data_IF_597516048508
#
_entry.id   IF_597516048508
#
_cell.length_a   1.000
_cell.length_b   1.000
_cell.length_c   1.000
_cell.angle_alpha   90.00
_cell.angle_beta   90.00
_cell.angle_gamma   90.00
#
_symmetry.space_group_name_H-M   'P 1'
#
loop_
_entity.id
_entity.type
_entity.pdbx_description
1 polymer ?
#
# COMPACT_ATOMS: atom_id res chain seq x y z
N UNK A 1 -1.98 -5.96 8.71
CA UNK A 1 -2.62 -4.95 7.82
C UNK A 1 -1.97 -4.19 7.06
N UNK A 2 -1.79 -2.97 6.80
CA UNK A 2 -1.33 -1.48 5.86
C UNK A 2 -2.29 -0.45 7.08
N UNK A 3 -0.40 0.45 7.19
CA UNK A 3 -1.09 1.60 8.02
C UNK A 3 -0.38 3.12 7.28
N UNK A 4 -1.27 3.88 7.18
CA UNK A 4 -0.61 4.61 6.04
C UNK A 4 -1.30 6.27 6.21
N UNK A 5 -0.66 7.21 6.13
CA UNK A 5 -1.31 8.74 5.98
C UNK A 5 -2.89 8.79 6.62
N UNK A 6 -3.19 8.20 5.37
CA UNK A 6 -4.91 8.37 5.51
C UNK A 6 -5.55 7.89 6.94
N UNK A 7 -4.23 6.88 7.54
CA UNK A 7 -4.85 5.93 8.80
C UNK A 7 -4.90 7.23 9.83
N UNK A 8 -4.15 7.91 9.63
CA UNK A 8 -3.70 8.92 10.94
C UNK A 8 -4.75 10.15 10.45
N UNK A 9 -4.73 11.00 9.38
CA UNK A 9 -5.29 11.62 9.36
C UNK A 9 -7.38 10.99 9.53
N UNK A 10 -7.49 9.93 9.53
CA UNK A 10 -9.20 9.69 9.77
C UNK A 10 -8.72 8.89 10.69
N UNK A 11 -8.16 8.46 11.24
CA UNK A 11 -8.52 7.81 13.07
C UNK A 11 -7.49 8.25 14.23
N UNK A 12 -6.48 8.84 14.06
CA UNK A 12 -5.10 9.26 14.69
C UNK A 12 -5.91 10.29 14.91
N UNK A 13 -5.57 11.49 14.29
CA UNK A 13 -5.34 12.84 14.64
C UNK A 13 -6.50 13.32 15.26
N UNK A 14 -8.09 12.91 14.67
CA UNK A 14 -9.05 13.75 15.95
C UNK A 14 -9.08 12.64 16.77
N UNK A 15 -9.12 11.67 16.72
CA UNK A 15 -9.69 11.02 17.73
C UNK A 15 -8.78 10.23 19.46
N UNK A 16 -7.76 10.08 19.35
CA UNK A 16 -7.01 9.73 20.04
C UNK A 16 -5.82 10.59 20.83
N UNK A 17 -6.39 10.73 21.99
CA UNK A 17 -5.63 11.55 23.43
C UNK A 17 -4.42 11.12 24.16
N UNK A 18 -4.31 9.66 23.98
CA UNK A 18 -2.76 9.00 24.23
C UNK A 18 -2.28 8.08 23.40
N UNK A 19 -1.44 8.66 22.75
CA UNK A 19 -1.04 7.72 21.60
C UNK A 19 -0.42 6.57 22.28
N UNK A 20 0.60 6.55 23.19
CA UNK A 20 1.51 5.77 23.78
C UNK A 20 0.95 4.00 24.41
N UNK A 21 -0.76 4.40 24.89
CA UNK A 21 -1.34 3.39 25.35
C UNK A 21 -1.82 2.65 24.17
N UNK A 22 -1.66 2.91 22.88
CA UNK A 22 -2.76 2.12 21.51
C UNK A 22 -1.74 1.61 20.72
N UNK A 23 -2.07 0.88 19.91
CA UNK A 23 -1.37 0.31 18.69
C UNK A 23 -1.54 0.22 17.25
N UNK A 24 -0.79 -0.04 16.74
CA UNK A 24 -0.72 0.09 15.19
C UNK A 24 -2.20 -0.48 14.53
N UNK A 25 -2.48 -2.36 14.76
CA UNK A 25 -3.11 -3.00 14.64
C UNK A 25 -4.77 -2.22 15.00
N UNK A 26 -4.82 -1.33 16.43
CA UNK A 26 -6.27 -0.42 16.31
C UNK A 26 -6.69 -0.31 15.13
N UNK A 27 -5.65 1.14 14.60
CA UNK A 27 -6.21 2.22 13.45
C UNK A 27 -5.52 1.56 12.13
N UNK A 28 -4.99 0.36 11.46
CA UNK A 28 -4.61 -0.03 10.18
C UNK A 28 -5.85 -0.23 9.64
N UNK A 29 -5.73 -0.25 8.15
CA UNK A 29 -6.70 -1.11 7.10
C UNK A 29 -6.21 -2.90 7.14
N UNK A 30 -7.16 -3.49 7.89
CA UNK A 30 -6.92 -5.07 8.22
C UNK A 30 -7.30 -5.82 7.00
N UNK A 31 -6.27 -6.78 6.40
CA UNK A 31 -6.57 -7.59 5.33
C UNK A 31 -6.46 -6.88 3.49
N UNK A 32 -5.99 -5.79 3.49
CA UNK A 32 -5.32 -4.93 2.20
C UNK A 32 -5.56 -5.77 1.02
N UNK A 33 -5.97 -5.25 -0.10
CA UNK A 33 -5.30 -6.01 -1.55
C UNK A 33 -3.71 -5.86 -1.59
N UNK A 34 -3.51 -7.19 -2.10
CA UNK A 34 -2.23 -7.66 -1.90
C UNK A 34 -2.31 -8.19 -3.78
N UNK A 35 -0.65 -8.25 -3.86
CA UNK A 35 0.09 -8.76 -5.32
C UNK A 35 1.07 -9.53 -5.13
N UNK A 36 1.07 -10.58 -5.94
CA UNK A 36 2.67 -11.56 -5.72
C UNK A 36 2.96 -11.04 -6.47
N UNK A 37 4.78 -11.18 -6.55
CA UNK A 37 5.75 -10.58 -7.14
C UNK A 37 6.18 -11.10 -8.53
N UNK A 38 5.31 -12.17 -8.73
CA UNK A 38 5.52 -12.60 -10.18
C UNK A 38 4.41 -12.29 -10.98
N UNK A 39 3.65 -11.23 -10.86
CA UNK A 39 2.13 -10.69 -11.75
C UNK A 39 2.81 -9.14 -12.31
N UNK A 40 2.48 -8.94 -13.34
CA UNK A 40 2.76 -7.79 -14.81
C UNK A 40 2.94 -6.35 -13.33
N UNK A 41 3.45 -5.91 -13.47
CA UNK A 41 3.67 -4.33 -12.69
C UNK A 41 1.51 -3.65 -13.33
N UNK A 42 1.22 -3.69 -14.72
CA UNK A 42 -0.10 -3.60 -14.99
C UNK A 42 -1.24 -3.53 -14.09
N UNK A 43 -1.14 -5.02 -13.44
CA UNK A 43 -2.17 -5.27 -12.42
C UNK A 43 -2.16 -4.27 -11.26
N UNK A 44 -0.59 -3.90 -11.08
CA UNK A 44 -0.91 -3.13 -9.93
C UNK A 44 -1.35 -1.28 -10.29
N UNK A 45 -1.26 -1.07 -10.83
CA UNK A 45 -1.40 0.04 -11.78
C UNK A 45 -3.40 0.18 -12.04
N UNK A 46 -3.71 -0.74 -12.30
CA UNK A 46 -5.05 -1.02 -12.65
C UNK A 46 -5.99 -0.87 -11.23
N UNK A 47 -5.34 -1.99 -10.27
CA UNK A 47 -5.75 -1.95 -8.66
C UNK A 47 -5.67 -0.62 -8.34
N UNK A 48 -4.96 0.60 -8.40
CA UNK A 48 -4.63 1.86 -7.61
C UNK A 48 -5.72 2.82 -8.52
N UNK A 49 -6.35 2.34 -9.87
CA UNK A 49 -6.63 2.70 -10.46
C UNK A 49 -8.27 2.64 -10.16
N UNK A 50 -8.70 1.73 -9.92
CA UNK A 50 -10.03 1.15 -9.32
C UNK A 50 -10.30 1.54 -7.98
N UNK A 51 -8.82 1.27 -7.33
CA UNK A 51 -9.59 1.21 -5.59
C UNK A 51 -9.29 2.67 -4.97
N UNK A 52 -8.47 3.57 -5.98
CA UNK A 52 -7.94 4.95 -5.38
C UNK A 52 -6.99 4.88 -4.46
N UNK A 53 -6.08 3.94 -4.08
CA UNK A 53 -5.31 4.06 -3.26
C UNK A 53 -4.17 4.08 -4.07
N UNK A 54 -2.74 4.06 -3.50
CA UNK A 54 -1.52 4.66 -4.35
C UNK A 54 -0.25 3.72 -4.21
N UNK A 55 -0.56 2.89 -3.15
CA UNK A 55 0.09 2.12 -2.47
C UNK A 55 -0.37 0.63 -2.53
N UNK A 56 0.51 -0.68 -2.91
CA UNK A 56 0.14 -2.27 -2.84
C UNK A 56 1.21 -2.86 -2.46
N UNK A 57 0.42 -3.57 -1.45
CA UNK A 57 1.99 -4.67 -0.66
C UNK A 57 2.04 -5.68 -1.87
N UNK A 58 3.35 -6.06 -1.83
CA UNK A 58 3.93 -7.12 -2.33
C UNK A 58 4.47 -8.34 -1.68
N UNK A 59 3.45 -9.46 -1.89
CA UNK A 59 3.54 -10.80 -0.93
C UNK A 59 4.49 -11.71 -1.79
N UNK A 60 5.03 -13.05 -1.29
CA UNK A 60 5.03 -14.18 -1.88
C UNK A 60 3.86 -15.11 -1.87
N UNK A 61 4.44 -16.42 -2.17
CA UNK A 61 3.36 -17.55 -2.49
C UNK A 61 3.32 -17.90 -1.21
N UNK A 62 3.46 -17.20 -0.13
CA UNK A 62 2.95 -17.41 1.53
C UNK A 62 2.26 -16.73 1.78
N UNK A 63 1.92 -15.46 1.63
CA UNK A 63 1.51 -14.68 1.96
C UNK A 63 2.47 -13.46 2.62
N UNK A 64 3.53 -13.77 2.90
CA UNK A 64 4.69 -13.03 3.66
C UNK A 64 4.82 -11.73 2.75
N UNK A 65 5.03 -10.01 3.18
CA UNK A 65 5.44 -9.01 2.77
C UNK A 65 6.67 -8.76 2.32
N UNK A 66 7.08 -8.87 1.25
CA UNK A 66 8.14 -8.89 0.37
C UNK A 66 8.40 -6.98 0.44
N UNK A 67 7.00 -6.44 0.12
CA UNK A 67 7.36 -4.69 0.34
C UNK A 67 6.05 -4.14 -0.29
N UNK A 68 6.71 -3.09 -0.42
CA UNK A 68 5.13 -1.94 -1.30
C UNK A 68 5.63 -1.26 -2.41
N UNK A 69 5.13 -1.49 -3.54
CA UNK A 69 5.10 -0.58 -5.01
C UNK A 69 4.00 0.65 -4.72
N UNK A 70 4.88 1.81 -4.94
CA UNK A 70 3.55 3.45 -5.08
C UNK A 70 3.83 3.29 -6.60
N UNK A 71 2.57 3.94 -6.73
CA UNK A 71 2.29 4.83 -8.17
C UNK A 71 3.82 5.06 -8.92
N UNK A 72 4.31 5.65 -7.90
CA UNK A 72 5.62 6.63 -8.19
C UNK A 72 6.38 5.55 -8.93
N UNK A 73 6.89 4.32 -8.40
CA UNK A 73 7.44 3.28 -8.66
C UNK A 73 7.19 2.77 -10.55
N UNK A 74 5.90 2.82 -10.66
CA UNK A 74 5.38 2.43 -11.57
C UNK A 74 5.53 3.34 -12.77
N UNK A 75 5.51 4.55 -12.49
CA UNK A 75 5.67 5.75 -12.80
C UNK A 75 7.38 5.62 -13.75
N UNK A 76 8.14 5.78 -12.50
CA UNK A 76 9.69 5.47 -12.75
C UNK A 76 9.92 4.57 -13.65
N UNK A 77 9.64 3.48 -13.32
CA UNK A 77 9.38 2.04 -14.50
C UNK A 77 9.27 2.32 -15.65
N UNK A 78 7.95 3.09 -16.01
CA UNK A 78 7.81 3.27 -17.42
C UNK A 78 8.74 4.28 -18.04
N UNK A 79 8.91 5.18 -17.45
CA UNK A 79 9.79 6.37 -17.62
C UNK A 79 10.84 5.65 -18.40
N UNK A 80 11.79 5.23 -17.59
CA UNK A 80 13.10 4.07 -17.61
C UNK A 80 13.16 3.00 -18.65
N UNK A 81 11.94 2.63 -18.88
CA UNK A 81 12.13 1.29 -19.71
C UNK A 81 10.75 2.08 -21.04
N UNK A 82 10.28 2.88 -21.51
CA UNK A 82 9.69 3.17 -22.32
C UNK A 82 10.50 3.78 -23.63
N UNK A 83 11.56 4.87 -22.82
CA UNK A 83 13.01 5.92 -23.49
C UNK A 83 13.95 4.98 -24.06
N UNK A 84 13.58 3.43 -24.70
CA UNK A 84 14.72 3.18 -24.96
C UNK A 84 13.80 1.90 -26.40
#
# INVERSE_FOLDING_TARGET
>A
GIFTESDVLAKVATLVTDLAARTVDEYMTPNPDVLCADVPIAHALHLMAIHRYRHVPIVDDKDIALGIISFRDVVNYIETHFDK
#
